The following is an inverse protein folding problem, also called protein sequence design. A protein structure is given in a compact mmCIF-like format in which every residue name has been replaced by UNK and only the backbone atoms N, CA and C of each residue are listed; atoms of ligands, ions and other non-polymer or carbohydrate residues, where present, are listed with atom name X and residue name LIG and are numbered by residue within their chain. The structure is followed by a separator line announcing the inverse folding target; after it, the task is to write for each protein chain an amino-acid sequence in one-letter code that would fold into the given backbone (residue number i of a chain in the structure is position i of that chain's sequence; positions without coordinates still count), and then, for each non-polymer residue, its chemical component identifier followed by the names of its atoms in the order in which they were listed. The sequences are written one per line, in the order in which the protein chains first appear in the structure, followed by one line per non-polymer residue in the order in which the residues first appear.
data_IF_014437086623
#
_entry.id   IF_014437086623
#
_cell.length_a   1.000
_cell.length_b   1.000
_cell.length_c   1.000
_cell.angle_alpha   90.00
_cell.angle_beta   90.00
_cell.angle_gamma   90.00
#
_symmetry.space_group_name_H-M   'P 1'
#
loop_
_entity.id
_entity.type
_entity.pdbx_description
1 polymer ?
#
# COMPACT_ATOMS: atom_id res chain seq x y z
N UNK A 1 -8.13 9.33 16.07
CA UNK A 1 -6.80 8.11 14.67
C UNK A 1 -7.03 9.30 13.48
N UNK A 2 -8.68 9.07 13.26
CA UNK A 2 -8.59 10.29 11.82
C UNK A 2 -8.03 11.74 11.97
N UNK A 3 -8.90 12.13 13.13
CA UNK A 3 -8.48 13.57 13.62
C UNK A 3 -6.93 14.04 14.05
N UNK A 4 -6.35 13.17 14.51
CA UNK A 4 -4.79 13.00 14.95
C UNK A 4 -4.00 13.51 13.34
N UNK A 5 -4.00 12.53 12.44
CA UNK A 5 -3.89 12.72 11.21
C UNK A 5 -3.90 13.98 10.38
N UNK A 6 -5.20 14.56 10.52
CA UNK A 6 -5.73 15.83 9.85
C UNK A 6 -5.24 16.78 10.65
N UNK A 7 -4.85 17.03 11.56
CA UNK A 7 -4.14 18.07 12.38
C UNK A 7 -2.48 18.18 11.98
N UNK A 8 -1.57 16.81 12.40
CA UNK A 8 -0.63 17.02 12.41
C UNK A 8 -0.17 17.16 10.41
N UNK A 9 -0.90 17.19 9.55
CA UNK A 9 -1.28 17.28 8.29
C UNK A 9 -1.11 18.68 8.19
N UNK A 10 -2.06 19.11 8.62
CA UNK A 10 -2.07 20.79 9.02
C UNK A 10 -1.56 21.61 9.74
N UNK A 11 -0.44 21.18 10.65
CA UNK A 11 0.76 21.49 11.41
C UNK A 11 1.52 21.44 10.58
N UNK A 12 2.08 20.54 9.56
CA UNK A 12 3.08 20.35 8.67
C UNK A 12 3.19 21.42 7.64
N UNK A 13 1.96 21.37 6.95
CA UNK A 13 1.61 22.53 5.64
C UNK A 13 1.90 23.84 6.15
N UNK A 14 1.76 24.57 7.51
CA UNK A 14 1.69 25.63 8.06
C UNK A 14 3.01 26.20 8.51
N UNK A 15 3.50 24.82 8.44
CA UNK A 15 5.42 25.14 8.79
C UNK A 15 6.24 25.33 7.35
N UNK A 16 5.80 24.32 6.47
CA UNK A 16 5.98 24.88 5.21
C UNK A 16 5.59 26.07 4.21
N UNK A 17 4.46 26.47 4.96
CA UNK A 17 3.57 27.93 4.02
C UNK A 17 4.67 29.00 5.11
N UNK A 18 4.95 28.74 6.04
CA UNK A 18 6.10 29.97 6.67
C UNK A 18 7.79 29.73 6.06
N UNK A 19 7.98 28.88 6.00
CA UNK A 19 9.59 28.21 5.00
C UNK A 19 9.18 28.97 3.94
N UNK A 20 8.31 28.78 3.22
CA UNK A 20 8.42 29.20 1.56
C UNK A 20 8.32 30.92 2.38
N UNK A 21 7.50 31.59 3.00
CA UNK A 21 7.12 32.98 2.98
C UNK A 21 8.37 33.39 3.08
N UNK A 22 9.36 32.55 4.35
CA UNK A 22 10.30 33.51 5.35
C UNK A 22 11.35 33.31 4.14
N UNK A 23 11.64 32.65 2.81
CA UNK A 23 12.52 33.18 1.71
C UNK A 23 12.05 33.81 0.58
N UNK A 24 10.67 33.84 -0.11
CA UNK A 24 10.34 34.53 -0.56
C UNK A 24 10.24 36.16 -0.47
N UNK A 25 9.59 36.52 0.78
CA UNK A 25 9.57 37.81 1.25
C UNK A 25 11.00 38.76 1.08
N UNK A 26 12.21 38.36 1.45
CA UNK A 26 13.10 38.71 1.33
C UNK A 26 13.67 38.91 0.56
N UNK A 27 13.26 37.97 -0.80
CA UNK A 27 14.07 37.80 -1.98
C UNK A 27 13.67 39.18 -2.77
N UNK A 28 11.85 39.00 -2.71
CA UNK A 28 11.06 39.88 -3.19
C UNK A 28 10.97 41.51 -3.11
N UNK A 29 11.38 41.55 -1.53
CA UNK A 29 11.50 43.23 -0.89
C UNK A 29 13.14 43.95 -1.51
N UNK A 30 14.15 42.68 -1.68
CA UNK A 30 15.48 42.96 -1.71
C UNK A 30 15.26 43.47 -3.64
N UNK A 31 14.20 42.49 -4.53
CA UNK A 31 14.14 43.06 -5.75
C UNK A 31 13.83 44.05 -5.88
N UNK A 32 12.87 44.78 -5.37
CA UNK A 32 11.70 45.56 -5.25
C UNK A 32 12.88 47.27 -4.76
N UNK A 33 13.85 46.86 -3.82
CA UNK A 33 14.75 48.17 -3.38
C UNK A 33 15.48 48.17 -4.41
N UNK A 34 15.80 47.24 -5.05
CA UNK A 34 17.17 47.68 -6.16
C UNK A 34 16.59 48.55 -7.59
N UNK A 35 14.83 47.70 -7.99
CA UNK A 35 14.36 48.21 -9.18
C UNK A 35 13.99 50.24 -8.78
N UNK A 36 14.04 50.29 -6.98
CA UNK A 36 13.43 51.65 -6.86
C UNK A 36 13.80 52.45 -6.49
N UNK A 37 15.36 52.19 -6.08
CA UNK A 37 16.21 53.03 -6.16
C UNK A 37 17.20 53.39 -7.32
N UNK A 38 16.28 53.59 -8.56
CA UNK A 38 16.85 53.99 -9.81
C UNK A 38 16.82 56.04 -10.17
N UNK A 39 17.58 56.34 -9.77
CA UNK A 39 17.81 57.53 -10.72
C UNK A 39 18.07 57.70 -11.47
N UNK A 40 16.89 57.91 -12.65
CA UNK A 40 17.32 57.86 -14.28
C UNK A 40 17.43 59.21 -14.68
N UNK A 41 18.92 59.64 -15.29
CA UNK A 41 19.15 60.84 -15.33
C UNK A 41 17.93 61.00 -17.23
N UNK A 42 17.04 61.48 -17.17
CA UNK A 42 16.83 61.24 -18.76
C UNK A 42 17.41 62.50 -19.59
N UNK A 43 18.31 62.48 -20.37
CA UNK A 43 18.72 63.81 -21.07
C UNK A 43 17.58 63.69 -21.97
N UNK A 44 16.41 64.59 -21.88
CA UNK A 44 15.71 65.86 -22.28
C UNK A 44 16.24 67.14 -23.64
N UNK A 45 16.77 66.71 -24.92
CA UNK A 45 17.17 67.30 -25.42
C UNK A 45 15.38 68.67 -26.09
N UNK A 46 15.48 69.72 -25.75
CA UNK A 46 14.40 70.60 -25.87
C UNK A 46 15.13 71.10 -27.35
N UNK A 47 14.29 70.91 -28.77
CA UNK A 47 14.53 71.66 -29.92
C UNK A 47 13.60 72.89 -30.36
N UNK A 48 14.28 74.00 -30.18
CA UNK A 48 13.49 74.94 -30.49
C UNK A 48 13.65 76.18 -32.68
N UNK A 49 12.69 76.09 -32.70
CA UNK A 49 13.07 76.48 -34.02
C UNK A 49 12.92 77.97 -34.18
N UNK A 50 13.59 78.76 -34.44
CA UNK A 50 13.83 80.56 -34.84
C UNK A 50 12.36 81.30 -34.88
N UNK A 51 11.60 80.57 -35.91
CA UNK A 51 10.36 81.11 -36.60
C UNK A 51 9.09 80.20 -36.35
N UNK A 52 8.02 80.63 -36.35
CA UNK A 52 6.83 79.85 -36.07
C UNK A 52 6.52 79.38 -38.19
N UNK A 53 6.55 78.17 -37.73
CA UNK A 53 5.92 77.56 -39.15
C UNK A 53 5.39 78.29 -39.88
N UNK A 54 5.29 79.05 -41.13
CA UNK A 54 4.36 79.71 -42.17
C UNK A 54 4.32 79.04 -43.05
N UNK A 55 3.12 78.14 -43.44
CA UNK A 55 3.12 76.85 -44.22
C UNK A 55 2.66 77.22 -45.87
N UNK A 56 2.71 78.92 -45.56
CA UNK A 56 2.63 79.14 -47.37
C UNK A 56 3.73 79.23 -47.68
N UNK A 57 4.71 79.39 -47.45
CA UNK A 57 6.28 79.96 -48.02
C UNK A 57 7.27 78.98 -47.77
N UNK A 58 7.84 77.77 -48.54
CA UNK A 58 8.80 77.03 -48.48
C UNK A 58 10.20 77.20 -47.91
N UNK A 59 9.96 78.43 -46.96
CA UNK A 59 11.38 78.72 -45.79
C UNK A 59 12.14 77.17 -45.32
N UNK A 60 13.67 77.11 -45.45
CA UNK A 60 14.41 76.27 -44.86
C UNK A 60 13.75 76.42 -43.29
N UNK A 61 13.56 76.02 -42.34
CA UNK A 61 13.89 75.46 -41.14
C UNK A 61 14.73 75.83 -40.84
N UNK A 62 15.06 77.09 -40.16
CA UNK A 62 16.66 77.23 -39.54
C UNK A 62 16.01 76.96 -38.35
N UNK A 63 16.76 76.40 -37.25
CA UNK A 63 17.33 75.93 -36.20
C UNK A 63 17.76 77.43 -35.01
N UNK A 64 17.04 77.69 -33.84
CA UNK A 64 17.65 78.48 -33.35
C UNK A 64 18.94 78.53 -32.73
N UNK A 65 19.65 79.23 -32.82
CA UNK A 65 20.98 79.52 -32.53
C UNK A 65 21.40 78.96 -31.27
N UNK A 66 20.42 79.21 -29.96
CA UNK A 66 20.51 78.63 -28.63
C UNK A 66 20.62 77.03 -29.01
N UNK A 67 19.30 76.41 -29.53
CA UNK A 67 19.44 75.13 -29.54
C UNK A 67 20.91 74.35 -30.73
N UNK A 68 20.73 75.33 -31.50
CA UNK A 68 22.52 74.83 -32.35
C UNK A 68 23.50 74.74 -31.23
N UNK A 69 23.66 75.67 -30.19
CA UNK A 69 24.34 75.60 -29.20
C UNK A 69 24.52 74.44 -28.33
N UNK A 70 23.21 74.64 -27.57
CA UNK A 70 22.98 73.10 -26.96
C UNK A 70 23.61 71.80 -27.70
N UNK A 71 22.62 71.80 -28.91
CA UNK A 71 23.35 70.31 -29.26
C UNK A 71 24.80 70.32 -29.62
N UNK A 72 25.26 71.02 -30.05
CA UNK A 72 27.02 71.36 -30.07
C UNK A 72 27.98 70.41 -28.36
N UNK A 73 27.01 71.55 -27.54
CA UNK A 73 27.39 70.98 -26.32
C UNK A 73 27.13 69.48 -26.00
N UNK A 74 26.23 69.22 -26.38
CA UNK A 74 25.56 67.80 -25.72
C UNK A 74 26.58 66.88 -27.26
N UNK A 75 26.69 67.10 -28.05
CA UNK A 75 27.65 66.78 -29.18
C UNK A 75 29.11 66.66 -28.64
N UNK A 76 29.57 67.87 -27.70
CA UNK A 76 31.30 68.40 -27.38
C UNK A 76 30.85 67.14 -26.20
N UNK A 77 30.15 67.18 -25.43
CA UNK A 77 30.54 65.49 -24.30
C UNK A 77 30.23 64.53 -24.58
N UNK A 78 29.47 64.18 -25.19
CA UNK A 78 29.64 62.93 -25.97
C UNK A 78 30.77 62.45 -26.81
N UNK A 79 32.07 63.37 -27.18
CA UNK A 79 32.69 62.83 -27.91
C UNK A 79 34.34 63.08 -27.16
N UNK A 80 33.74 63.53 -25.75
CA UNK A 80 35.19 63.73 -24.67
C UNK A 80 35.06 61.72 -24.33
N UNK A 81 36.06 61.46 -23.79
CA UNK A 81 36.51 60.16 -23.39
C UNK A 81 35.89 60.14 -21.92
N UNK A 82 34.62 59.20 -21.82
CA UNK A 82 34.32 59.49 -20.60
C UNK A 82 34.82 59.26 -19.19
N UNK A 83 34.39 60.02 -18.57
CA UNK A 83 35.31 60.57 -16.86
C UNK A 83 35.34 59.23 -16.80
N UNK A 84 36.51 58.89 -15.25
CA UNK A 84 36.39 57.77 -14.95
C UNK A 84 35.12 57.50 -13.78
N UNK A 85 34.28 58.79 -13.37
CA UNK A 85 33.14 58.63 -12.73
C UNK A 85 31.76 58.36 -13.64
N UNK A 86 31.87 58.71 -15.20
CA UNK A 86 31.01 57.94 -15.77
C UNK A 86 31.06 56.69 -16.21
N UNK A 87 32.42 55.90 -16.09
CA UNK A 87 32.63 54.67 -16.34
C UNK A 87 32.48 53.67 -14.99
N UNK A 88 32.61 54.49 -13.87
CA UNK A 88 32.77 53.84 -12.58
C UNK A 88 30.98 53.65 -12.90
N UNK A 89 30.36 54.42 -12.64
CA UNK A 89 28.66 54.39 -12.63
C UNK A 89 28.29 53.17 -13.32
N UNK A 90 28.62 52.80 -15.18
CA UNK A 90 28.12 51.78 -15.64
C UNK A 90 28.77 50.72 -15.44
N UNK A 91 30.08 50.59 -14.48
CA UNK A 91 30.04 49.74 -13.92
C UNK A 91 29.65 48.82 -12.75
N UNK A 92 29.48 50.44 -11.63
CA UNK A 92 28.27 49.25 -10.90
C UNK A 92 26.47 49.37 -11.58
N UNK A 93 26.44 49.94 -12.24
CA UNK A 93 24.86 49.44 -13.05
C UNK A 93 25.36 48.37 -13.81
N UNK A 94 26.30 47.62 -14.14
CA UNK A 94 26.07 46.33 -14.61
C UNK A 94 26.44 45.08 -13.32
N UNK A 95 27.25 45.50 -12.27
CA UNK A 95 27.55 44.77 -10.91
C UNK A 95 25.87 44.48 -10.83
N UNK A 96 25.52 45.44 -10.46
CA UNK A 96 23.65 45.56 -9.94
C UNK A 96 22.92 44.56 -10.68
N UNK A 97 23.12 44.50 -12.32
CA UNK A 97 22.17 43.51 -13.16
C UNK A 97 22.45 42.19 -12.82
N UNK A 98 23.77 41.79 -12.52
CA UNK A 98 24.86 41.02 -12.49
C UNK A 98 24.02 39.68 -10.78
N UNK A 99 23.76 41.20 -10.10
CA UNK A 99 23.22 40.83 -9.03
C UNK A 99 22.18 40.00 -8.63
N UNK A 100 21.03 41.03 -9.46
CA UNK A 100 19.72 40.75 -9.86
C UNK A 100 19.87 39.55 -10.66
N UNK A 101 20.12 39.41 -11.38
CA UNK A 101 20.66 37.83 -12.22
C UNK A 101 20.81 36.95 -11.50
N UNK A 102 21.65 36.72 -10.52
CA UNK A 102 22.28 36.00 -9.57
C UNK A 102 20.60 35.59 -8.44
N UNK A 103 20.58 36.97 -8.26
CA UNK A 103 18.78 36.63 -7.05
C UNK A 103 18.01 36.16 -7.67
N UNK A 104 17.58 36.45 -8.95
CA UNK A 104 16.52 35.64 -9.61
C UNK A 104 16.79 33.85 -10.02
N UNK A 105 17.83 33.09 -9.98
CA UNK A 105 18.29 32.13 -10.78
C UNK A 105 18.56 31.82 -9.30
N UNK A 106 18.89 32.14 -7.99
CA UNK A 106 18.61 31.64 -6.66
C UNK A 106 17.66 31.04 -6.13
N UNK A 107 16.67 32.05 -6.58
CA UNK A 107 15.11 32.21 -6.67
C UNK A 107 14.73 31.21 -6.82
N UNK A 108 14.88 30.64 -8.02
CA UNK A 108 14.19 29.56 -9.22
C UNK A 108 14.99 28.30 -8.64
N UNK A 109 16.13 28.10 -8.35
CA UNK A 109 16.77 27.07 -7.56
C UNK A 109 16.15 26.25 -6.68
N UNK A 110 16.20 27.23 -5.53
CA UNK A 110 15.11 27.22 -4.69
C UNK A 110 13.97 26.49 -4.68
N UNK A 111 13.08 26.92 -5.44
CA UNK A 111 11.86 26.64 -6.06
C UNK A 111 11.88 25.05 -5.84
N UNK A 112 12.89 24.96 -7.06
CA UNK A 112 12.75 23.52 -7.63
C UNK A 112 13.48 23.06 -6.53
N UNK A 113 14.09 23.00 -5.58
CA UNK A 113 14.94 22.35 -4.76
C UNK A 113 13.80 21.94 -3.73
N UNK A 114 13.21 22.47 -3.11
CA UNK A 114 11.58 22.57 -2.14
C UNK A 114 10.93 21.43 -3.12
N UNK A 115 10.38 21.60 -4.11
CA UNK A 115 9.48 20.90 -4.67
C UNK A 115 10.22 19.28 -4.81
N UNK A 116 11.62 19.42 -5.24
CA UNK A 116 12.01 17.85 -5.58
C UNK A 116 12.21 17.21 -4.24
N UNK A 117 12.31 18.03 -2.94
CA UNK A 117 12.57 17.15 -1.51
C UNK A 117 10.41 16.85 -1.22
N UNK A 118 9.98 17.74 -1.40
CA UNK A 118 8.65 17.18 -1.05
C UNK A 118 7.98 16.23 -2.14
N UNK A 119 8.24 16.24 -3.82
CA UNK A 119 8.08 14.90 -4.31
C UNK A 119 8.66 13.83 -3.45
N UNK A 120 9.59 13.58 -2.99
CA UNK A 120 10.30 12.46 -2.24
C UNK A 120 9.89 12.26 -1.27
N UNK A 121 9.30 13.40 -0.39
CA UNK A 121 8.89 13.08 1.19
C UNK A 121 7.42 12.25 1.10
N UNK A 122 6.90 12.21 -0.39
CA UNK A 122 5.24 12.23 -0.54
C UNK A 122 5.26 10.23 -1.25
N UNK A 123 6.43 10.65 -1.80
CA UNK A 123 6.79 9.39 -2.01
C UNK A 123 7.17 8.24 -0.91
N UNK A 124 7.89 8.96 -0.73
CA UNK A 124 8.20 7.88 0.92
C UNK A 124 7.19 7.86 1.70
N UNK A 125 6.34 8.50 2.01
CA UNK A 125 5.07 8.12 3.09
C UNK A 125 4.06 7.39 2.20
N UNK A 126 3.42 7.37 0.64
CA UNK A 126 2.94 6.45 -0.07
C UNK A 126 3.24 5.24 0.05
N UNK A 127 4.76 5.18 -0.23
CA UNK A 127 5.70 3.66 -0.02
C UNK A 127 5.12 2.99 1.27
N UNK A 128 5.38 3.64 2.37
CA UNK A 128 5.34 3.26 3.55
C UNK A 128 3.63 2.93 4.16
N UNK A 129 2.70 3.60 3.56
CA UNK A 129 1.17 2.61 3.81
C UNK A 129 0.84 2.16 2.65
N UNK A 130 1.50 1.83 1.64
CA UNK A 130 1.46 0.48 0.44
C UNK A 130 2.29 -1.15 1.21
N UNK A 131 3.18 -0.62 2.03
CA UNK A 131 3.83 -1.95 2.31
C UNK A 131 3.44 -2.29 3.52
N UNK A 132 2.31 -1.71 4.53
CA UNK A 132 1.58 -1.70 5.20
C UNK A 132 0.02 -2.64 4.74
N UNK A 133 -0.26 -1.53 3.77
CA UNK A 133 -1.28 -2.75 3.46
C UNK A 133 -1.11 -3.75 1.98
N UNK A 134 -0.19 -3.88 1.94
CA UNK A 134 0.38 -5.50 1.45
C UNK A 134 0.32 -6.05 2.51
N UNK A 135 1.27 -5.78 4.04
CA UNK A 135 1.40 -6.55 4.92
C UNK A 135 0.31 -7.33 4.97
N UNK A 136 -0.74 -6.34 5.32
CA UNK A 136 -2.12 -6.71 5.88
C UNK A 136 -2.99 -7.65 5.00
N UNK A 137 -2.95 -7.23 3.38
CA UNK A 137 -3.67 -8.34 2.69
C UNK A 137 -2.76 -9.72 2.75
N UNK A 138 -1.47 -10.00 2.65
CA UNK A 138 -1.07 -11.19 2.34
C UNK A 138 -1.38 -11.64 3.43
N UNK A 139 -1.53 -11.16 5.01
CA UNK A 139 -1.66 -11.75 6.24
C UNK A 139 -3.53 -12.42 5.53
N UNK A 140 -4.01 -11.52 5.58
CA UNK A 140 -5.77 -12.12 5.23
C UNK A 140 -5.87 -13.20 4.12
N UNK A 141 -4.67 -12.57 3.14
CA UNK A 141 -4.59 -14.04 1.68
C UNK A 141 -4.40 -15.37 2.99
N UNK A 142 -3.39 -15.37 3.23
CA UNK A 142 -2.69 -16.42 3.94
C UNK A 142 -4.17 -17.25 5.24
N UNK A 143 -4.51 -16.17 5.89
CA UNK A 143 -6.10 -16.74 7.00
C UNK A 143 -6.90 -17.42 6.00
N UNK A 144 -7.27 -16.78 4.80
CA UNK A 144 -8.05 -17.52 3.89
C UNK A 144 -8.05 -18.27 3.29
N UNK A 145 -6.24 -18.61 2.54
CA UNK A 145 -6.09 -20.05 1.76
C UNK A 145 -6.25 -21.13 2.99
N UNK A 146 -5.41 -21.14 4.19
CA UNK A 146 -5.73 -21.88 5.93
C UNK A 146 -6.68 -22.24 5.99
N UNK A 147 -8.38 -21.62 6.09
CA UNK A 147 -9.63 -21.97 6.08
C UNK A 147 -10.10 -22.54 4.63
N UNK A 148 -9.97 -22.44 4.25
CA UNK A 148 -10.20 -22.89 2.54
C UNK A 148 -9.55 -24.25 2.84
N UNK A 149 -8.72 -24.50 3.05
CA UNK A 149 -7.73 -25.78 3.05
C UNK A 149 -8.48 -26.49 4.48
N UNK A 150 -8.50 -26.19 5.06
CA UNK A 150 -9.79 -26.63 6.52
C UNK A 150 -10.99 -26.95 5.88
N UNK A 151 -11.75 -25.81 5.42
CA UNK A 151 -13.21 -26.67 4.51
C UNK A 151 -12.84 -28.05 3.76
N UNK A 152 -11.83 -27.63 2.92
CA UNK A 152 -11.78 -28.90 1.91
C UNK A 152 -11.77 -30.26 2.70
N UNK A 153 -11.03 -30.27 3.32
CA UNK A 153 -10.24 -31.22 4.39
C UNK A 153 -11.87 -31.85 5.06
N UNK A 154 -13.04 -30.91 5.42
CA UNK A 154 -14.12 -31.44 6.22
C UNK A 154 -14.67 -31.71 5.16
N UNK A 155 -15.09 -31.36 4.19
CA UNK A 155 -16.04 -31.60 2.68
C UNK A 155 -14.88 -33.13 2.18
N UNK A 156 -13.69 -33.33 2.25
CA UNK A 156 -13.22 -34.52 2.02
C UNK A 156 -13.76 -35.72 2.76
N UNK A 157 -13.70 -35.56 4.55
CA UNK A 157 -14.38 -36.62 5.16
C UNK A 157 -15.78 -36.58 4.73
N UNK A 158 -16.45 -35.45 4.62
CA UNK A 158 -17.58 -35.75 4.19
C UNK A 158 -18.59 -36.56 2.89
N UNK A 159 -17.14 -36.62 1.95
CA UNK A 159 -17.78 -37.59 0.61
C UNK A 159 -17.30 -38.89 0.87
N UNK A 160 -15.86 -39.01 1.56
CA UNK A 160 -16.18 -40.18 2.26
C UNK A 160 -17.21 -41.19 3.20
N UNK A 161 -17.55 -40.32 3.84
CA UNK A 161 -18.64 -40.70 4.67
C UNK A 161 -19.72 -40.91 4.13
N UNK A 162 -20.07 -40.47 2.80
CA UNK A 162 -21.21 -40.86 2.54
C UNK A 162 -20.55 -42.28 1.46
N UNK A 163 -20.04 -41.97 0.76
CA UNK A 163 -19.27 -43.02 -0.25
C UNK A 163 -19.66 -44.69 1.05
N UNK A 164 -19.71 -44.33 2.60
CA UNK A 164 -19.25 -45.23 3.12
C UNK A 164 -21.12 -45.74 3.49
N UNK A 165 -21.42 -44.84 3.32
CA UNK A 165 -23.14 -44.87 3.77
C UNK A 165 -23.97 -45.34 2.77
N UNK A 166 -23.96 -45.04 1.75
CA UNK A 166 -24.37 -45.07 0.23
C UNK A 166 -24.25 -46.67 -0.21
N UNK A 167 -23.62 -47.50 0.87
CA UNK A 167 -23.10 -49.00 0.88
C UNK A 167 -22.80 -49.19 -0.66
N UNK A 168 -21.85 -48.27 -1.00
CA UNK A 168 -21.23 -48.35 -2.83
C UNK A 168 -20.04 -49.66 -1.97
N UNK A 169 -19.92 -50.01 -3.22
CA UNK A 169 -18.62 -51.40 -3.06
C UNK A 169 -17.32 -50.03 -3.07
N UNK A 170 -17.13 -50.81 -1.95
CA UNK A 170 -15.48 -49.76 -1.72
C UNK A 170 -14.55 -50.53 -2.64
N UNK A 171 -13.78 -49.33 -3.29
CA UNK A 171 -12.59 -49.64 -4.17
C UNK A 171 -11.17 -49.32 -3.78
N UNK A 172 -10.26 -49.76 -3.96
CA UNK A 172 -9.06 -49.66 -3.61
C UNK A 172 -8.44 -48.72 -5.07
N UNK A 173 -7.92 -47.74 -4.19
CA UNK A 173 -7.42 -46.61 -5.35
C UNK A 173 -6.80 -46.65 -5.96
N UNK A 174 -5.71 -47.84 -5.75
CA UNK A 174 -4.56 -47.35 -6.37
C UNK A 174 -5.00 -48.96 -7.18
N UNK A 175 -5.54 -49.80 -6.77
CA UNK A 175 -5.74 -51.50 -7.83
C UNK A 175 -7.13 -51.26 -8.35
N UNK A 176 -7.47 -50.48 -8.43
CA UNK A 176 -9.34 -49.86 -8.42
C UNK A 176 -10.19 -51.20 -8.55
N UNK A 177 -9.70 -52.84 -7.67
CA UNK A 177 -10.60 -53.55 -7.14
C UNK A 177 -11.24 -53.28 -6.05
N UNK A 178 -12.51 -54.15 -6.16
CA UNK A 178 -13.21 -54.43 -4.82
C UNK A 178 -12.74 -54.86 -3.68
N UNK A 179 -13.05 -53.92 -2.20
CA UNK A 179 -12.91 -54.76 -1.20
C UNK A 179 -13.45 -55.71 -0.28
N UNK A 180 -13.34 -56.78 -0.39
CA UNK A 180 -14.03 -57.86 -0.44
C UNK A 180 -13.65 -58.44 1.22
N UNK A 181 -12.62 -58.56 2.01
CA UNK A 181 -11.87 -58.62 3.07
C UNK A 181 -11.98 -58.28 3.81
N UNK A 182 -11.88 -58.59 5.13
CA UNK A 182 -11.42 -57.74 6.53
C UNK A 182 -10.41 -57.06 6.36
N UNK A 183 -8.94 -57.69 6.10
CA UNK A 183 -7.81 -56.99 6.40
C UNK A 183 -7.62 -56.21 4.68
N UNK A 184 -8.04 -56.35 3.86
CA UNK A 184 -8.22 -55.19 2.74
C UNK A 184 -9.03 -53.58 3.79
N UNK A 185 -10.30 -53.99 4.12
CA UNK A 185 -10.70 -52.79 4.95
C UNK A 185 -10.17 -52.09 5.50
N UNK A 186 -9.65 -53.17 6.24
CA UNK A 186 -8.31 -52.74 7.50
C UNK A 186 -7.79 -51.50 6.77
N UNK A 187 -7.12 -52.35 5.84
CA UNK A 187 -6.03 -50.96 5.27
C UNK A 187 -6.41 -50.14 4.65
N UNK A 188 -7.73 -50.45 4.03
CA UNK A 188 -8.42 -48.91 3.34
C UNK A 188 -8.38 -47.99 4.50
N UNK A 189 -8.97 -48.59 5.76
CA UNK A 189 -9.08 -47.55 6.63
C UNK A 189 -7.78 -47.15 7.04
N UNK A 190 -6.64 -47.39 7.66
CA UNK A 190 -5.73 -47.34 7.74
C UNK A 190 -4.90 -46.30 6.61
N UNK A 191 -5.65 -46.25 5.56
CA UNK A 191 -4.61 -45.34 4.26
C UNK A 191 -5.60 -43.87 3.80
N UNK A 192 -6.88 -43.99 3.91
CA UNK A 192 -8.34 -43.17 4.55
C UNK A 192 -6.98 -42.43 5.45
N UNK A 193 -7.15 -42.67 6.79
CA UNK A 193 -6.50 -42.06 8.01
C UNK A 193 -5.02 -41.27 8.03
N UNK A 194 -4.08 -41.91 7.04
CA UNK A 194 -3.29 -41.51 7.03
C UNK A 194 -2.94 -40.47 5.65
N UNK A 195 -3.96 -40.73 4.43
CA UNK A 195 -4.40 -39.72 3.67
C UNK A 195 -5.20 -38.32 4.09
N UNK A 196 -5.83 -38.35 4.80
CA UNK A 196 -7.20 -37.57 5.39
C UNK A 196 -6.86 -36.79 6.18
N UNK A 197 -7.22 -37.72 7.53
CA UNK A 197 -7.65 -37.81 8.82
C UNK A 197 -6.42 -36.86 9.77
N UNK A 198 -4.94 -37.34 9.19
CA UNK A 198 -4.10 -37.15 9.87
C UNK A 198 -3.32 -35.70 9.45
N UNK A 199 -4.10 -34.82 8.42
CA UNK A 199 -3.83 -33.82 7.73
C UNK A 199 -4.46 -32.69 8.86
N UNK A 200 -5.50 -32.96 10.04
CA UNK A 200 -6.25 -32.27 10.91
C UNK A 200 -5.18 -31.90 11.83
N UNK A 201 -3.74 -32.62 12.09
CA UNK A 201 -2.95 -32.10 13.03
C UNK A 201 -2.57 -30.84 12.80
N UNK A 202 -2.80 -30.39 11.58
CA UNK A 202 -1.81 -28.93 11.02
C UNK A 202 -2.78 -27.82 11.26
N UNK A 203 -3.85 -28.24 12.05
CA UNK A 203 -5.03 -27.05 12.38
C UNK A 203 -5.58 -27.43 13.87
N UNK A 204 -4.68 -28.28 14.58
CA UNK A 204 -5.23 -28.11 16.30
C UNK A 204 -5.63 -26.84 16.96
N UNK A 205 -4.92 -26.20 16.29
CA UNK A 205 -5.20 -24.61 17.09
C UNK A 205 -5.98 -23.27 16.13
N UNK A 206 -6.56 -24.19 15.26
CA UNK A 206 -7.74 -23.76 14.12
C UNK A 206 -9.08 -23.25 15.14
N UNK A 207 -9.20 -21.57 15.20
CA UNK A 207 -10.56 -21.79 16.25
C UNK A 207 -11.43 -22.12 15.29
N UNK A 208 -11.81 -22.55 14.33
CA UNK A 208 -12.64 -23.23 13.42
C UNK A 208 -12.64 -25.44 13.65
N UNK A 209 -11.76 -25.42 14.44
CA UNK A 209 -11.69 -26.93 14.60
C UNK A 209 -13.02 -27.61 15.20
N UNK A 210 -13.88 -26.86 15.87
CA UNK A 210 -14.85 -27.38 16.46
C UNK A 210 -15.73 -28.01 15.45
N UNK A 211 -16.11 -27.29 14.05
CA UNK A 211 -16.83 -27.60 12.93
C UNK A 211 -16.40 -29.43 12.18
N UNK A 212 -14.89 -29.40 12.73
CA UNK A 212 -14.80 -30.84 12.27
C UNK A 212 -15.47 -32.08 13.34
N UNK A 213 -15.47 -31.45 14.59
CA UNK A 213 -16.29 -32.77 15.40
C UNK A 213 -17.34 -33.88 14.97
N UNK A 214 -18.40 -33.05 14.40
CA UNK A 214 -19.82 -33.85 13.98
C UNK A 214 -19.18 -34.55 12.82
N UNK A 215 -18.39 -34.10 12.08
CA UNK A 215 -18.17 -34.79 10.80
C UNK A 215 -17.32 -35.94 11.11
N UNK A 216 -16.48 -36.20 11.35
CA UNK A 216 -15.31 -37.09 12.61
C UNK A 216 -16.14 -38.17 13.14
N UNK A 217 -16.91 -37.51 13.81
CA UNK A 217 -17.95 -38.90 14.22
C UNK A 217 -18.86 -39.49 13.49
N UNK A 218 -19.31 -38.53 12.28
CA UNK A 218 -20.18 -39.52 11.38
C UNK A 218 -18.97 -40.24 10.65
N UNK A 219 -18.21 -39.96 10.25
CA UNK A 219 -17.12 -40.78 9.61
C UNK A 219 -17.34 -42.16 10.08
N UNK A 220 -16.90 -42.03 11.38
CA UNK A 220 -16.34 -43.42 12.56
C UNK A 220 -17.81 -44.36 12.29
N UNK A 221 -19.06 -43.94 12.19
CA UNK A 221 -20.03 -44.57 12.28
C UNK A 221 -20.46 -45.19 11.11
N UNK A 222 -20.05 -44.27 10.01
CA UNK A 222 -20.17 -45.09 8.60
C UNK A 222 -19.47 -46.23 8.46
N UNK A 223 -18.35 -45.70 9.07
CA UNK A 223 -16.94 -47.37 8.65
C UNK A 223 -17.86 -48.21 9.99
N UNK A 224 -18.06 -47.98 10.87
CA UNK A 224 -18.70 -49.13 11.78
C UNK A 224 -20.00 -49.89 11.20
N UNK A 225 -21.11 -48.87 10.56
CA UNK A 225 -21.79 -49.46 9.71
C UNK A 225 -21.64 -50.58 8.19
N UNK A 226 -21.01 -49.98 8.11
CA UNK A 226 -19.91 -50.79 6.78
C UNK A 226 -19.63 -51.56 7.05
N UNK A 227 -18.93 -52.02 7.89
CA UNK A 227 -17.74 -53.25 8.15
C UNK A 227 -19.12 -54.14 9.37
N UNK A 228 -19.86 -54.02 9.79
CA UNK A 228 -20.99 -54.56 9.91
C UNK A 228 -22.20 -54.74 9.36
N UNK A 229 -22.22 -54.24 7.78
CA UNK A 229 -22.93 -54.93 6.96
C UNK A 229 -22.55 -55.79 6.43
N UNK A 230 -21.12 -55.29 5.42
CA UNK A 230 -20.41 -56.86 5.35
C UNK A 230 -19.80 -58.20 6.00
N UNK A 231 -20.40 -58.07 7.16
CA UNK A 231 -19.99 -58.90 8.42
C UNK A 231 -18.61 -59.24 8.05
N UNK A 232 -18.02 -58.41 8.04
CA UNK A 232 -16.40 -57.99 8.70
C UNK A 232 -15.94 -58.38 10.14
N UNK A 233 -17.30 -57.95 11.05
CA UNK A 233 -17.12 -57.79 12.44
C UNK A 233 -18.46 -58.19 13.02
N UNK A 234 -18.54 -59.40 14.01
CA UNK A 234 -20.06 -59.75 14.68
C UNK A 234 -20.20 -58.55 16.11
N UNK A 235 -21.46 -57.71 16.11
CA UNK A 235 -21.38 -56.90 17.11
C UNK A 235 -21.53 -57.98 18.23
N UNK A 236 -20.69 -57.91 19.64
CA UNK A 236 -21.09 -58.33 21.19
C UNK A 236 -22.57 -57.96 21.02
N UNK A 237 -22.96 -58.85 21.73
CA UNK A 237 -24.83 -58.76 22.01
C UNK A 237 -25.32 -58.02 23.17
N UNK A 238 -25.89 -56.81 22.80
CA UNK A 238 -26.42 -56.20 23.91
C UNK A 238 -25.37 -54.58 23.66
N UNK A 239 -24.73 -54.51 23.35
CA UNK A 239 -23.26 -53.08 23.58
C UNK A 239 -23.50 -52.80 22.12
N UNK A 240 -23.62 -51.09 21.76
CA UNK A 240 -23.83 -49.89 20.90
C UNK A 240 -22.86 -49.97 19.82
N UNK A 241 -22.50 -49.18 18.81
CA UNK A 241 -21.53 -49.23 18.21
C UNK A 241 -20.40 -48.48 18.20
N UNK A 242 -19.92 -47.79 19.86
CA UNK A 242 -18.72 -47.70 20.67
C UNK A 242 -18.29 -48.81 21.17
N UNK A 243 -18.75 -49.72 21.01
CA UNK A 243 -17.56 -51.02 21.63
C UNK A 243 -17.08 -51.34 20.22
N UNK A 244 -17.28 -50.89 18.67
CA UNK A 244 -16.78 -52.00 17.94
C UNK A 244 -15.12 -51.66 17.76
N UNK A 245 -14.39 -52.77 17.53
CA UNK A 245 -12.95 -52.51 16.94
C UNK A 245 -12.39 -51.38 16.36
N UNK A 246 -12.97 -50.93 15.29
CA UNK A 246 -13.08 -49.98 13.99
C UNK A 246 -13.78 -48.35 15.31
N UNK A 247 -14.26 -48.30 16.15
CA UNK A 247 -14.59 -47.50 16.33
C UNK A 247 -13.36 -47.29 17.30
N UNK A 248 -12.81 -47.96 18.37
CA UNK A 248 -11.70 -47.88 19.16
C UNK A 248 -10.68 -47.57 18.12
N UNK A 249 -10.52 -48.59 17.43
CA UNK A 249 -9.43 -47.99 16.02
C UNK A 249 -9.44 -46.68 16.10
N UNK A 250 -10.08 -45.60 15.53
CA UNK A 250 -10.51 -44.57 15.13
C UNK A 250 -10.88 -43.66 16.02
N UNK A 251 -10.89 -43.38 17.46
CA UNK A 251 -11.03 -43.31 18.62
C UNK A 251 -9.36 -43.21 19.08
N UNK A 252 -8.14 -43.99 18.79
CA UNK A 252 -7.18 -43.72 19.02
C UNK A 252 -6.08 -42.84 18.03
N UNK A 253 -6.69 -43.12 16.95
CA UNK A 253 -6.07 -42.46 15.85
C UNK A 253 -6.74 -40.32 16.24
N UNK A 254 -8.25 -40.29 16.08
CA UNK A 254 -8.09 -39.06 16.77
C UNK A 254 -7.51 -38.61 18.13
N UNK A 255 -7.29 -39.56 19.23
CA UNK A 255 -6.21 -38.89 19.79
C UNK A 255 -5.08 -38.82 20.39
N UNK A 256 -4.47 -39.30 19.13
CA UNK A 256 -2.95 -39.17 18.62
C UNK A 256 -2.60 -38.07 17.89
N UNK A 257 -4.02 -37.36 16.76
CA UNK A 257 -3.66 -36.24 16.25
C UNK A 257 -3.81 -35.25 16.93
N UNK A 258 -5.20 -35.27 17.86
CA UNK A 258 -5.32 -34.11 18.29
C UNK A 258 -4.97 -33.96 19.96
N UNK A 259 -4.25 -34.71 20.57
CA UNK A 259 -3.93 -35.24 21.98
C UNK A 259 -4.77 -35.33 22.77
N UNK A 260 -4.85 -35.64 23.89
CA UNK A 260 -6.14 -35.82 25.50
C UNK A 260 -6.63 -34.70 25.28
N UNK A 261 -6.29 -33.39 25.46
CA UNK A 261 -7.12 -32.12 26.12
C UNK A 261 -7.71 -32.08 24.79
N UNK A 262 -7.78 -31.92 23.97
CA UNK A 262 -8.71 -31.66 22.36
C UNK A 262 -9.88 -32.61 22.10
N UNK A 263 -9.34 -34.23 22.45
CA UNK A 263 -10.00 -35.53 22.54
C UNK A 263 -11.20 -34.76 23.32
N UNK A 264 -10.82 -34.62 24.90
CA UNK A 264 -11.68 -34.23 25.88
C UNK A 264 -12.80 -33.13 25.23
N UNK A 265 -12.38 -32.19 24.56
CA UNK A 265 -13.35 -31.00 23.89
C UNK A 265 -14.32 -31.88 22.87
N UNK A 266 -13.58 -32.78 22.16
CA UNK A 266 -14.37 -33.31 21.24
C UNK A 266 -15.37 -34.22 21.51
N UNK A 267 -14.65 -35.33 22.83
CA UNK A 267 -15.71 -36.26 23.51
C UNK A 267 -17.37 -35.63 24.13
N UNK A 268 -16.92 -34.24 24.82
CA UNK A 268 -17.60 -33.47 25.42
C UNK A 268 -19.04 -32.96 24.03
N UNK A 269 -18.39 -32.62 23.44
CA UNK A 269 -19.53 -32.04 22.32
C UNK A 269 -19.85 -33.57 21.18
N UNK A 270 -19.49 -34.62 21.28
CA UNK A 270 -20.16 -35.83 20.91
C UNK A 270 -21.08 -36.35 21.99
N UNK A 271 -20.90 -36.06 23.02
CA UNK A 271 -21.57 -36.50 24.36
C UNK A 271 -23.10 -35.37 24.89
N UNK A 272 -22.53 -34.46 24.11
CA UNK A 272 -23.96 -33.74 24.04
C UNK A 272 -25.06 -34.33 23.26
N UNK A 273 -24.74 -34.02 21.44
CA UNK A 273 -25.29 -34.83 20.91
C UNK A 273 -25.79 -36.12 21.05
N UNK A 274 -24.68 -37.08 21.32
CA UNK A 274 -25.47 -38.70 22.00
C UNK A 274 -25.02 -38.64 23.39
N UNK A 275 -26.12 -38.12 24.41
CA UNK A 275 -25.59 -38.66 25.70
C UNK A 275 -25.56 -40.11 26.43
N UNK A 276 -26.12 -41.09 25.92
CA UNK A 276 -25.88 -42.66 25.58
C UNK A 276 -24.88 -42.91 25.49
N UNK A 277 -23.50 -42.14 25.08
CA UNK A 277 -22.59 -42.97 24.30
C UNK A 277 -21.71 -43.06 25.59
N UNK A 278 -20.74 -44.16 25.75
CA UNK A 278 -20.02 -44.42 26.63
C UNK A 278 -18.30 -44.28 25.85
N UNK A 279 -18.07 -43.45 25.29
CA UNK A 279 -16.73 -43.11 24.98
C UNK A 279 -15.71 -43.41 26.09
N UNK A 280 -14.68 -43.71 26.07
CA UNK A 280 -13.54 -43.58 26.85
C UNK A 280 -12.88 -42.55 26.78
#
# INVERSE_FOLDING_TARGET
MRNDLKETMKLKTSIVFLITIAILLPSILFTFFLYNTRAIPEIIIKINFSEAIDTENNKKLVLAKDSLNDIKEVISSIKQLPSEEKLLAIYEREREHYILLISIITLILTIISVYFIFSRFVEKEEYEDLKKSITILQNELKNSINESRFNNLIQEVKAKTTAFNDFIILVDYDSKTPITNKKEFEKHIEDDYNSMIQKFSNYINNPNLDKAYSTLYNYILSICRYGLQKGFEVPEPGKGIETHPYFSLQLKHIIRIFGKEKYGEIRNEWKKVFPFMDLP
#
